data_IF_648307218740
#
_entry.id   IF_648307218740
#
_cell.length_a   1.000
_cell.length_b   1.000
_cell.length_c   1.000
_cell.angle_alpha   90.00
_cell.angle_beta   90.00
_cell.angle_gamma   90.00
#
_symmetry.space_group_name_H-M   'P 1'
#
loop_
_entity.id
_entity.type
_entity.pdbx_description
1 polymer ?
#
# COMPACT_ATOMS: atom_id res chain seq x y z
N UNK A 1 -22.22 2.19 10.30
CA UNK A 1 -22.58 0.68 10.53
C UNK A 1 -23.93 0.45 10.23
N UNK A 2 -24.44 0.66 11.66
CA UNK A 2 -25.93 0.68 12.13
C UNK A 2 -26.95 1.00 11.81
N UNK A 3 -26.81 2.47 11.12
CA UNK A 3 -27.64 3.37 11.26
C UNK A 3 -27.77 2.68 9.33
N UNK A 4 -26.51 2.71 8.24
CA UNK A 4 -26.54 2.05 7.06
C UNK A 4 -27.82 0.99 6.80
N UNK A 5 -27.27 -0.46 8.00
CA UNK A 5 -28.24 -1.27 7.39
C UNK A 5 -29.42 -1.37 8.25
N UNK A 6 -29.86 -0.22 9.08
CA UNK A 6 -31.36 0.16 9.41
C UNK A 6 -32.46 0.90 7.74
N UNK A 7 -31.35 1.03 6.86
CA UNK A 7 -32.36 1.45 5.47
C UNK A 7 -31.92 0.12 4.46
N UNK A 8 -31.56 -0.93 5.18
CA UNK A 8 -31.55 -2.03 3.98
C UNK A 8 -32.94 -3.14 3.85
N UNK A 9 -33.47 -3.35 3.09
CA UNK A 9 -34.91 -3.47 2.59
C UNK A 9 -34.51 -4.62 2.23
N UNK A 10 -32.95 -5.29 1.68
CA UNK A 10 -32.91 -6.25 1.35
C UNK A 10 -33.46 -7.85 2.02
N UNK A 11 -33.89 -8.79 1.33
CA UNK A 11 -34.55 -10.24 1.65
C UNK A 11 -33.18 -11.26 2.70
N UNK A 12 -31.66 -10.47 2.43
CA UNK A 12 -30.46 -11.13 3.44
C UNK A 12 -29.90 -9.90 3.18
N UNK A 13 -28.77 -9.97 3.93
CA UNK A 13 -27.73 -9.24 4.38
C UNK A 13 -26.63 -9.36 4.29
N UNK A 14 -25.62 -9.95 3.49
CA UNK A 14 -24.23 -10.28 3.84
C UNK A 14 -23.42 -9.10 4.36
N UNK A 15 -22.67 -9.55 5.63
CA UNK A 15 -21.46 -8.95 5.55
C UNK A 15 -20.23 -9.24 5.49
N UNK A 16 -20.29 -8.66 4.74
CA UNK A 16 -18.32 -9.26 4.23
C UNK A 16 -17.24 -8.17 4.23
N UNK A 17 -16.53 -8.16 5.39
CA UNK A 17 -15.13 -7.60 5.84
C UNK A 17 -14.52 -7.49 4.61
N UNK A 18 -14.20 -6.40 3.84
CA UNK A 18 -12.82 -6.77 3.10
C UNK A 18 -11.46 -5.94 3.61
N UNK A 19 -11.07 -7.60 4.34
CA UNK A 19 -9.85 -7.07 5.14
C UNK A 19 -8.96 -8.77 4.26
N UNK A 20 -7.61 -8.49 4.14
CA UNK A 20 -7.15 -9.32 3.23
C UNK A 20 -6.60 -10.41 3.98
N UNK A 21 -7.06 -10.33 5.44
CA UNK A 21 -6.98 -11.65 6.44
C UNK A 21 -7.90 -11.05 7.50
N UNK A 22 -7.94 -12.16 8.39
CA UNK A 22 -8.72 -12.40 9.88
C UNK A 22 -7.79 -11.52 10.48
N UNK A 23 -8.24 -10.12 11.12
CA UNK A 23 -7.67 -9.32 12.23
C UNK A 23 -8.94 -9.12 13.23
N UNK A 24 -8.20 -8.49 14.22
CA UNK A 24 -8.98 -7.45 15.25
C UNK A 24 -9.91 -7.18 15.17
N UNK A 25 -9.86 -6.51 14.08
CA UNK A 25 -11.24 -5.65 13.49
C UNK A 25 -11.65 -6.50 12.71
N UNK A 26 -12.14 -7.12 12.19
CA UNK A 26 -12.95 -8.22 11.51
C UNK A 26 -13.56 -9.55 12.44
N UNK A 27 -12.73 -9.78 12.86
CA UNK A 27 -12.76 -11.30 13.43
C UNK A 27 -13.66 -10.64 15.19
N UNK A 28 -13.02 -9.64 16.03
CA UNK A 28 -13.94 -9.13 17.09
C UNK A 28 -14.99 -7.82 16.95
N UNK A 29 -13.99 -6.79 16.48
CA UNK A 29 -14.56 -5.08 16.64
C UNK A 29 -16.26 -5.16 15.50
N UNK A 30 -15.60 -5.27 14.47
CA UNK A 30 -17.26 -5.56 13.53
C UNK A 30 -18.01 -6.46 13.91
N UNK A 31 -18.12 -7.64 14.29
CA UNK A 31 -19.12 -8.35 14.61
C UNK A 31 -19.73 -7.92 16.27
N UNK A 32 -18.66 -7.77 17.01
CA UNK A 32 -19.33 -6.74 18.35
C UNK A 32 -20.29 -5.95 17.88
N UNK A 33 -20.18 -5.16 17.62
CA UNK A 33 -21.03 -3.75 16.98
C UNK A 33 -21.89 -4.05 15.84
N UNK A 34 -22.15 -5.14 15.27
CA UNK A 34 -23.24 -5.71 14.96
C UNK A 34 -23.96 -6.35 15.77
N UNK A 35 -24.01 -6.76 16.65
CA UNK A 35 -24.49 -7.66 18.06
C UNK A 35 -24.37 -9.31 17.67
N UNK A 36 -23.11 -10.19 16.98
CA UNK A 36 -22.94 -10.99 16.94
C UNK A 36 -21.95 -11.15 17.51
N UNK A 37 -22.53 -12.54 18.65
CA UNK A 37 -21.65 -13.29 19.35
C UNK A 37 -19.53 -13.56 19.05
N UNK A 38 -18.77 -13.50 19.76
CA UNK A 38 -17.76 -14.69 19.30
C UNK A 38 -18.15 -15.77 18.75
N UNK A 39 -17.51 -15.80 17.15
CA UNK A 39 -17.42 -16.81 16.53
C UNK A 39 -18.76 -17.35 15.93
N UNK A 40 -19.70 -16.88 16.47
CA UNK A 40 -21.17 -16.43 15.08
C UNK A 40 -21.21 -15.94 14.24
N UNK A 41 -21.54 -16.72 13.06
CA UNK A 41 -22.10 -16.29 12.04
C UNK A 41 -23.57 -15.54 11.44
N UNK A 42 -24.53 -15.58 12.85
CA UNK A 42 -25.70 -15.07 13.31
C UNK A 42 -25.51 -14.24 14.05
N UNK A 43 -25.92 -13.32 14.03
CA UNK A 43 -26.41 -12.09 15.38
C UNK A 43 -27.62 -12.58 16.53
N UNK A 44 -27.27 -12.31 17.42
CA UNK A 44 -28.25 -12.92 18.61
C UNK A 44 -29.10 -11.71 18.40
N UNK A 45 -29.46 -10.92 17.73
CA UNK A 45 -30.61 -9.93 17.47
C UNK A 45 -31.60 -10.89 16.54
N UNK A 46 -33.00 -10.22 17.01
CA UNK A 46 -34.19 -10.45 16.62
C UNK A 46 -34.57 -10.80 14.77
N UNK A 47 -33.01 -10.06 14.14
CA UNK A 47 -33.05 -9.81 12.64
C UNK A 47 -32.38 -11.00 12.02
N UNK A 48 -32.98 -12.67 11.39
CA UNK A 48 -32.62 -13.75 10.91
C UNK A 48 -32.03 -13.40 9.55
N UNK A 49 -31.97 -12.39 9.23
CA UNK A 49 -31.78 -12.00 7.28
C UNK A 49 -30.09 -11.49 7.73
N UNK A 50 -29.65 -11.19 8.78
CA UNK A 50 -28.20 -10.15 8.95
C UNK A 50 -27.05 -11.76 9.22
N UNK A 51 -26.11 -11.97 8.17
CA UNK A 51 -25.06 -13.09 7.95
C UNK A 51 -23.56 -12.49 8.23
N UNK A 52 -23.17 -12.82 9.28
CA UNK A 52 -21.37 -12.25 8.90
C UNK A 52 -20.35 -13.48 8.45
N UNK A 53 -20.10 -12.99 7.38
CA UNK A 53 -19.09 -14.19 6.79
C UNK A 53 -17.53 -13.55 6.93
N UNK A 54 -16.56 -14.86 6.72
CA UNK A 54 -15.59 -14.81 6.99
C UNK A 54 -14.78 -13.92 5.72
N UNK A 55 -13.69 -13.00 6.48
CA UNK A 55 -13.14 -11.87 5.33
C UNK A 55 -12.46 -12.76 4.13
N UNK A 56 -12.72 -12.24 2.86
CA UNK A 56 -12.31 -12.58 1.88
C UNK A 56 -10.75 -12.82 1.64
N UNK A 57 -9.87 -12.77 2.13
CA UNK A 57 -8.56 -13.24 2.07
C UNK A 57 -7.48 -13.87 0.82
N UNK A 58 -8.18 -15.24 0.23
CA UNK A 58 -8.17 -15.73 0.21
C UNK A 58 -8.00 -16.16 -1.23
N UNK A 59 -9.03 -15.22 -1.83
CA UNK A 59 -9.08 -15.48 -3.20
C UNK A 59 -9.22 -14.25 -3.94
N UNK A 60 -8.73 -13.99 -4.91
CA UNK A 60 -8.64 -12.89 -5.83
C UNK A 60 -10.03 -12.21 -6.25
N UNK A 61 -10.46 -13.25 -7.32
CA UNK A 61 -11.88 -13.26 -7.56
C UNK A 61 -12.93 -13.28 -6.48
N UNK A 62 -12.94 -13.84 -5.43
CA UNK A 62 -13.95 -13.70 -4.55
C UNK A 62 -14.25 -12.20 -4.09
N UNK A 63 -12.98 -11.27 -3.55
CA UNK A 63 -12.95 -9.98 -3.94
C UNK A 63 -14.62 -9.22 -4.67
N UNK A 64 -13.75 -9.12 -5.53
CA UNK A 64 -14.12 -9.05 -7.28
C UNK A 64 -15.91 -9.22 -7.36
N UNK A 65 -16.41 -10.07 -7.15
CA UNK A 65 -17.58 -11.24 -7.03
C UNK A 65 -18.68 -10.32 -6.08
N UNK A 66 -17.83 -10.26 -4.56
CA UNK A 66 -18.92 -9.61 -3.80
C UNK A 66 -19.19 -8.61 -3.73
N UNK A 67 -18.58 -7.64 -4.68
CA UNK A 67 -18.49 -6.16 -4.62
C UNK A 67 -19.35 -5.83 -5.33
N UNK A 68 -19.25 -6.66 -6.74
CA UNK A 68 -20.65 -6.86 -7.61
C UNK A 68 -21.60 -7.44 -7.51
N UNK A 69 -21.37 -8.41 -6.39
CA UNK A 69 -22.96 -8.25 -5.64
C UNK A 69 -24.04 -7.55 -4.68
N UNK A 70 -22.29 -6.98 -3.92
CA UNK A 70 -23.48 -6.05 -2.87
C UNK A 70 -23.83 -5.20 -4.19
N UNK A 71 -22.87 -4.54 -4.79
CA UNK A 71 -23.32 -3.14 -5.76
C UNK A 71 -24.45 -3.52 -6.34
N UNK A 72 -25.13 -4.70 -6.88
CA UNK A 72 -26.28 -5.16 -7.36
C UNK A 72 -27.23 -5.11 -6.53
N UNK A 73 -26.74 -5.94 -5.12
CA UNK A 73 -27.90 -5.22 -4.11
C UNK A 73 -28.71 -4.48 -3.47
N UNK A 74 -27.44 -3.06 -3.69
CA UNK A 74 -27.68 -1.64 -3.70
C UNK A 74 -28.46 -0.97 -4.26
N UNK A 75 -28.91 -1.74 -5.95
CA UNK A 75 -29.86 -1.15 -6.91
C UNK A 75 -28.87 -0.28 -7.82
N UNK A 76 -27.44 -0.94 -8.09
CA UNK A 76 -26.89 -0.20 -9.28
C UNK A 76 -27.62 -0.85 -10.43
N UNK A 77 -27.62 -0.13 -11.05
CA UNK A 77 -28.69 -0.19 -12.35
C UNK A 77 -27.56 -1.56 -13.21
N UNK A 78 -28.29 -2.50 -13.87
CA UNK A 78 -27.50 -3.76 -14.53
C UNK A 78 -26.87 -3.29 -15.45
N UNK A 79 -25.94 -3.33 -16.07
CA UNK A 79 -24.67 -3.02 -16.99
C UNK A 79 -23.35 -1.75 -16.27
N UNK A 80 -24.38 -0.82 -15.58
CA UNK A 80 -23.24 0.00 -14.98
C UNK A 80 -21.92 -0.22 -14.27
N UNK A 81 -22.11 -1.55 -13.64
CA UNK A 81 -20.78 -2.19 -12.94
C UNK A 81 -20.55 -3.45 -13.45
N UNK A 82 -19.65 -3.83 -14.21
CA UNK A 82 -18.86 -5.24 -14.71
C UNK A 82 -17.90 -5.78 -13.97
N UNK A 83 -18.12 -6.94 -13.74
CA UNK A 83 -16.67 -7.90 -13.38
C UNK A 83 -16.61 -8.53 -14.27
N UNK A 84 -14.94 -8.38 -14.99
CA UNK A 84 -14.42 -9.22 -15.74
C UNK A 84 -12.96 -9.55 -15.47
N UNK A 85 -13.13 -10.93 -15.19
CA UNK A 85 -11.38 -11.67 -14.61
C UNK A 85 -10.64 -12.09 -15.59
N UNK A 86 -9.36 -12.47 -15.65
CA UNK A 86 -8.39 -13.07 -16.49
C UNK A 86 -7.60 -12.37 -16.29
N UNK A 87 -6.42 -13.33 -16.90
CA UNK A 87 -5.22 -13.09 -17.43
C UNK A 87 -4.64 -11.92 -18.14
N UNK A 88 -3.30 -10.62 -17.21
CA UNK A 88 -3.38 -9.65 -17.81
C UNK A 88 -2.86 -9.76 -19.27
N UNK A 89 -2.10 -10.65 -19.66
CA UNK A 89 -2.32 -10.69 -21.52
C UNK A 89 -3.40 -11.31 -21.96
N UNK A 90 -4.27 -11.30 -22.06
CA UNK A 90 -5.82 -11.19 -22.85
C UNK A 90 -6.62 -10.26 -22.10
N UNK A 91 -7.28 -10.36 -21.08
CA UNK A 91 -8.38 -9.47 -20.84
C UNK A 91 -7.66 -8.13 -20.72
N UNK A 92 -6.41 -7.93 -20.16
CA UNK A 92 -5.95 -6.48 -19.65
C UNK A 92 -5.48 -6.27 -21.13
N UNK A 93 -5.26 -7.01 -22.29
CA UNK A 93 -5.19 -6.43 -23.83
C UNK A 93 -5.88 -6.15 -24.21
N UNK A 94 -6.94 -7.10 -23.96
CA UNK A 94 -8.51 -6.50 -24.68
C UNK A 94 -9.32 -5.54 -24.05
N UNK A 95 -9.00 -5.05 -22.71
CA UNK A 95 -9.18 -3.73 -21.98
C UNK A 95 -8.40 -2.21 -22.53
N UNK A 96 -6.95 -2.96 -23.20
CA UNK A 96 -6.02 -1.46 -23.24
C UNK A 96 -6.95 -1.66 -24.86
N UNK A 97 -6.93 -2.67 -25.73
CA UNK A 97 -6.77 -2.15 -27.43
C UNK A 97 -8.71 -1.88 -27.38
N UNK A 98 -9.45 -2.14 -27.29
CA UNK A 98 -11.22 -2.11 -27.26
C UNK A 98 -11.36 -0.87 -27.65
N UNK A 99 -11.96 -0.34 -28.18
CA UNK A 99 -12.49 0.66 -28.99
C UNK A 99 -13.13 1.67 -27.94
N UNK A 100 -14.58 0.50 -27.43
CA UNK A 100 -15.25 0.97 -26.78
C UNK A 100 -15.23 1.31 -25.10
N UNK A 101 -13.75 1.13 -24.87
CA UNK A 101 -13.26 1.62 -23.48
C UNK A 101 -12.89 3.36 -24.06
N UNK A 102 -13.68 4.02 -22.91
CA UNK A 102 -13.64 5.41 -23.17
C UNK A 102 -12.07 5.93 -22.04
N UNK A 103 -12.18 5.35 -21.09
CA UNK A 103 -10.90 5.79 -19.92
C UNK A 103 -10.32 4.26 -19.23
N UNK A 104 -9.21 4.46 -18.55
CA UNK A 104 -8.55 3.38 -17.70
C UNK A 104 -8.13 3.84 -16.56
N UNK A 105 -8.23 3.31 -15.60
CA UNK A 105 -7.79 3.20 -14.43
C UNK A 105 -7.24 2.11 -14.05
N UNK A 106 -5.55 2.14 -13.34
CA UNK A 106 -5.05 1.02 -13.66
C UNK A 106 -3.96 1.63 -12.65
N UNK A 107 -3.70 0.63 -11.12
CA UNK A 107 -2.85 0.22 -9.93
C UNK A 107 -2.10 -0.80 -10.16
N UNK A 108 -0.63 -0.64 -10.07
CA UNK A 108 0.12 -2.15 -10.58
C UNK A 108 1.68 -1.50 -10.53
N UNK A 109 2.35 -2.55 -10.89
CA UNK A 109 3.77 -2.00 -11.80
C UNK A 109 4.22 -0.75 -12.30
N UNK A 110 5.24 -0.13 -11.89
CA UNK A 110 5.21 0.88 -13.04
C UNK A 110 5.46 0.38 -14.87
N UNK A 111 5.83 -0.76 -14.83
CA UNK A 111 6.63 -1.74 -16.16
C UNK A 111 5.24 -1.64 -17.26
N UNK A 112 4.04 -1.85 -16.30
CA UNK A 112 2.29 -2.77 -17.32
C UNK A 112 2.04 -1.32 -17.10
N UNK A 113 2.30 -0.54 -15.66
CA UNK A 113 0.99 1.11 -15.96
C UNK A 113 1.39 1.70 -16.94
N UNK A 114 3.14 2.20 -17.09
CA UNK A 114 3.39 3.19 -18.22
C UNK A 114 3.46 2.34 -19.52
N UNK A 115 3.76 1.12 -19.72
CA UNK A 115 2.96 0.51 -21.01
C UNK A 115 1.31 0.52 -21.48
N UNK A 116 0.88 0.42 -20.59
CA UNK A 116 -0.65 1.03 -20.86
C UNK A 116 -0.71 2.37 -20.96
N UNK A 117 0.06 2.91 -20.27
CA UNK A 117 -0.42 4.60 -20.50
C UNK A 117 0.34 5.08 -22.09
N UNK A 118 1.26 4.54 -22.32
CA UNK A 118 1.66 4.55 -23.59
C UNK A 118 0.75 4.30 -24.74
N UNK A 119 0.10 3.48 -24.63
CA UNK A 119 -0.70 2.19 -25.35
C UNK A 119 -2.16 2.73 -25.46
N UNK A 120 -2.56 3.10 -24.32
CA UNK A 120 -3.91 3.02 -24.53
C UNK A 120 -4.86 4.50 -25.47
N UNK A 121 -4.23 5.65 -25.67
CA UNK A 121 -4.50 6.66 -26.65
C UNK A 121 -4.00 6.36 -27.64
N UNK A 122 -3.83 5.70 -28.74
CA UNK A 122 -2.94 5.27 -30.05
C UNK A 122 -4.35 6.17 -31.20
N UNK A 123 -5.23 5.98 -31.00
CA UNK A 123 -6.19 6.54 -31.96
C UNK A 123 -6.67 8.08 -31.78
N UNK A 124 -7.05 8.81 -30.19
CA UNK A 124 -7.26 9.67 -29.99
C UNK A 124 -7.25 9.75 -28.30
N UNK A 125 -6.52 10.83 -27.77
CA UNK A 125 -6.94 11.23 -26.50
C UNK A 125 -7.88 10.39 -25.58
N UNK A 126 -7.26 9.57 -24.76
CA UNK A 126 -8.46 9.60 -23.95
C UNK A 126 -7.61 9.09 -22.57
N UNK A 127 -8.38 9.52 -21.22
CA UNK A 127 -8.28 9.40 -20.29
C UNK A 127 -7.29 8.29 -19.77
N UNK A 128 -6.19 8.59 -18.88
CA UNK A 128 -5.55 7.25 -18.79
C UNK A 128 -4.61 7.87 -17.65
N UNK A 129 -5.40 6.80 -16.26
CA UNK A 129 -5.39 6.98 -14.73
C UNK A 129 -4.54 5.90 -14.38
N UNK A 130 -2.74 6.31 -13.88
CA UNK A 130 -2.16 5.15 -13.66
C UNK A 130 -1.73 5.58 -12.19
N UNK A 131 -1.44 4.43 -11.10
CA UNK A 131 -0.89 4.80 -10.05
C UNK A 131 -0.17 3.03 -10.01
N UNK A 132 1.11 3.67 -9.85
CA UNK A 132 2.32 2.82 -9.99
C UNK A 132 3.49 2.76 -8.79
N UNK A 133 4.46 2.17 -8.31
CA UNK A 133 5.67 1.67 -7.56
C UNK A 133 5.81 3.18 -6.69
N UNK A 134 6.38 2.43 -5.77
CA UNK A 134 7.31 3.25 -5.30
C UNK A 134 8.59 3.06 -4.43
N UNK A 135 9.57 3.98 -4.56
CA UNK A 135 10.39 3.72 -3.62
C UNK A 135 10.68 4.76 -2.10
N UNK A 136 10.29 4.75 -1.43
CA UNK A 136 9.61 5.58 -0.67
C UNK A 136 10.52 5.87 0.90
N UNK A 137 11.27 6.74 0.79
CA UNK A 137 12.38 7.22 1.58
C UNK A 137 11.38 7.51 3.13
N UNK A 138 12.17 7.31 4.38
CA UNK A 138 12.07 8.17 5.46
C UNK A 138 13.40 9.01 5.99
N UNK A 139 13.14 9.63 6.48
CA UNK A 139 14.35 10.71 6.47
C UNK A 139 14.11 11.35 8.27
N UNK A 140 15.14 10.75 9.29
CA UNK A 140 15.90 10.71 10.05
C UNK A 140 16.51 11.75 10.82
N UNK A 141 16.16 12.98 11.86
CA UNK A 141 17.61 14.36 12.00
C UNK A 141 17.79 13.86 12.83
N UNK A 142 18.66 14.53 13.05
CA UNK A 142 19.25 14.05 14.38
C UNK A 142 18.32 14.76 16.14
N UNK A 143 17.26 15.63 15.45
CA UNK A 143 16.29 15.84 16.09
C UNK A 143 14.89 15.31 16.38
N UNK A 144 14.99 14.18 15.65
CA UNK A 144 14.06 13.32 15.97
C UNK A 144 13.51 12.52 17.49
N UNK A 145 12.29 11.98 17.43
CA UNK A 145 12.45 11.54 18.15
C UNK A 145 12.48 9.85 17.95
N UNK A 146 13.90 8.89 18.35
CA UNK A 146 14.19 8.02 17.49
C UNK A 146 13.65 6.47 17.72
N UNK A 147 12.21 6.80 18.94
CA UNK A 147 11.76 5.28 19.31
C UNK A 147 10.31 5.94 18.21
N UNK A 148 10.28 6.83 18.28
CA UNK A 148 8.75 7.19 17.64
C UNK A 148 9.36 6.56 15.96
N UNK A 149 10.37 7.08 15.35
CA UNK A 149 10.78 6.98 14.29
C UNK A 149 11.25 5.72 13.75
N UNK A 150 11.48 4.88 14.72
CA UNK A 150 11.77 3.40 14.30
C UNK A 150 10.64 2.97 14.31
N UNK A 151 10.04 3.16 15.29
CA UNK A 151 8.38 2.44 15.28
C UNK A 151 7.57 2.75 13.72
N UNK A 152 7.64 3.94 13.35
CA UNK A 152 7.28 4.11 12.23
C UNK A 152 7.69 3.48 10.82
N UNK A 153 9.05 3.81 10.69
CA UNK A 153 9.82 2.83 10.19
C UNK A 153 9.45 1.47 9.71
N UNK A 154 9.71 0.63 10.87
CA UNK A 154 9.15 -1.07 10.82
C UNK A 154 7.86 -0.99 10.40
N UNK A 155 6.46 -0.22 11.02
CA UNK A 155 5.42 -0.62 10.72
C UNK A 155 5.47 -0.55 9.06
N UNK A 156 6.05 0.85 8.80
CA UNK A 156 6.15 1.27 6.80
C UNK A 156 6.62 0.11 6.01
N UNK A 157 7.63 0.18 6.70
CA UNK A 157 8.65 -1.19 5.93
C UNK A 157 8.33 -2.76 5.71
N UNK A 158 7.61 -3.20 7.06
CA UNK A 158 7.59 -4.68 6.98
C UNK A 158 5.93 -4.58 7.08
N UNK A 159 4.83 -4.07 7.49
CA UNK A 159 3.44 -4.04 7.53
C UNK A 159 2.94 -4.84 5.81
N UNK A 160 2.19 -5.70 5.94
CA UNK A 160 2.05 -6.70 4.66
C UNK A 160 2.62 -7.27 3.89
N UNK A 161 4.43 -7.51 4.88
CA UNK A 161 5.50 -8.27 3.62
C UNK A 161 6.00 -6.83 3.09
N UNK A 162 6.13 -6.24 3.15
CA UNK A 162 6.05 -4.40 2.15
C UNK A 162 5.95 -4.79 0.72
N UNK A 163 4.61 -5.74 0.69
CA UNK A 163 4.01 -5.69 -0.71
C UNK A 163 2.86 -4.50 -0.47
N UNK A 164 3.76 -3.10 -0.65
CA UNK A 164 2.55 -2.30 -0.42
C UNK A 164 3.46 -1.17 -1.09
N UNK A 165 2.88 -0.38 -2.77
CA UNK A 165 3.58 0.16 -3.22
C UNK A 165 3.65 1.90 -2.06
N UNK A 166 3.27 1.83 -0.88
CA UNK A 166 3.73 2.97 -0.04
C UNK A 166 4.71 2.51 0.95
N UNK A 167 5.09 1.38 1.35
CA UNK A 167 5.92 0.89 1.99
C UNK A 167 7.26 1.82 1.76
N UNK A 168 7.81 1.81 3.21
CA UNK A 168 9.14 2.56 3.15
C UNK A 168 10.22 1.56 3.06
N UNK A 169 10.91 2.03 2.24
CA UNK A 169 11.97 0.87 1.56
C UNK A 169 13.33 1.45 2.08
N UNK A 170 13.63 2.64 2.03
CA UNK A 170 14.92 3.08 2.15
C UNK A 170 14.75 4.61 3.30
N UNK A 171 15.67 4.08 4.77
CA UNK A 171 16.43 5.34 5.53
C UNK A 171 17.27 5.65 5.36
N UNK A 172 17.12 7.41 5.35
CA UNK A 172 18.63 8.33 5.26
C UNK A 172 18.09 9.08 6.58
N UNK A 173 19.29 8.27 7.60
CA UNK A 173 19.49 9.05 8.67
C UNK A 173 20.62 9.80 9.32
N UNK A 174 20.43 10.82 9.70
CA UNK A 174 21.75 11.81 10.14
C UNK A 174 23.11 11.12 10.77
N UNK A 175 23.84 11.43 10.52
CA UNK A 175 25.08 10.05 11.10
C UNK A 175 25.23 9.92 12.63
N UNK A 176 24.55 11.91 13.57
CA UNK A 176 24.87 11.54 14.70
C UNK A 176 23.86 10.29 15.41
N UNK A 177 22.68 10.58 14.80
CA UNK A 177 21.19 9.97 14.99
C UNK A 177 21.68 8.40 14.98
N UNK A 178 22.42 7.88 13.54
CA UNK A 178 22.26 6.80 13.06
C UNK A 178 22.68 5.14 13.95
N UNK A 179 23.44 5.09 14.82
CA UNK A 179 24.01 4.10 15.64
C UNK A 179 22.78 3.79 16.71
N UNK A 180 22.18 4.55 16.97
CA UNK A 180 20.89 4.95 17.79
C UNK A 180 19.53 4.50 17.23
N UNK A 181 19.15 4.77 16.32
CA UNK A 181 18.16 4.62 15.22
C UNK A 181 17.95 2.87 14.90
N UNK A 182 19.33 2.44 14.31
CA UNK A 182 19.64 1.27 13.93
C UNK A 182 19.31 0.07 15.02
N UNK A 183 19.60 0.62 16.51
CA UNK A 183 19.66 -0.64 17.20
C UNK A 183 18.32 -0.72 17.93
N UNK A 184 17.60 0.17 17.40
CA UNK A 184 16.02 0.49 17.93
C UNK A 184 15.18 -0.33 16.54
N UNK A 185 15.19 -0.12 15.86
CA UNK A 185 14.64 -0.32 14.90
C UNK A 185 15.75 -1.79 14.60
N UNK A 186 16.29 -2.33 14.59
CA UNK A 186 16.67 -4.30 14.97
C UNK A 186 15.87 -4.68 16.44
N UNK A 187 15.88 -3.76 17.32
CA UNK A 187 14.98 -4.72 18.16
C UNK A 187 13.76 -4.44 18.07
N UNK A 188 12.88 -3.65 17.35
CA UNK A 188 11.81 -3.79 16.56
C UNK A 188 11.38 -5.01 15.86
N UNK A 189 12.26 -5.03 14.93
CA UNK A 189 12.13 -6.23 13.91
C UNK A 189 12.15 -7.40 14.68
N UNK A 190 13.17 -7.77 15.56
CA UNK A 190 13.41 -8.97 16.76
C UNK A 190 11.91 -9.47 16.99
N UNK A 191 10.62 -8.32 17.51
CA UNK A 191 9.82 -8.78 18.39
C UNK A 191 8.72 -9.09 17.27
N UNK A 192 8.85 -9.40 16.00
CA UNK A 192 8.06 -9.26 14.75
C UNK A 192 7.74 -11.19 14.67
N UNK A 193 6.62 -11.26 15.09
CA UNK A 193 6.10 -12.70 14.77
C UNK A 193 5.60 -13.18 13.45
N UNK A 194 6.13 -14.13 12.76
CA UNK A 194 5.81 -14.69 11.38
C UNK A 194 5.14 -15.71 11.85
N UNK A 195 4.20 -15.77 10.67
CA UNK A 195 3.42 -16.66 10.45
C UNK A 195 1.82 -17.24 9.72
N UNK A 196 1.00 -17.95 10.23
CA UNK A 196 -0.17 -17.74 8.85
C UNK A 196 -0.97 -16.56 9.85
N UNK A 197 -1.39 -15.67 9.04
CA UNK A 197 -1.86 -14.42 9.11
C UNK A 197 -3.60 -14.48 9.59
N UNK A 198 -3.84 -15.80 9.82
CA UNK A 198 -5.09 -15.56 10.05
C UNK A 198 -4.98 -16.04 12.13
N UNK A 199 -4.03 -16.16 12.76
CA UNK A 199 -3.44 -16.15 13.55
C UNK A 199 -3.22 -14.38 14.39
N UNK A 200 -3.94 -14.41 15.28
CA UNK A 200 -3.76 -13.27 15.94
C UNK A 200 -2.58 -12.69 16.46
N UNK A 201 -1.62 -13.98 16.95
CA UNK A 201 -0.33 -13.03 17.33
C UNK A 201 0.69 -13.04 16.27
N UNK A 202 0.33 -13.71 15.13
CA UNK A 202 1.16 -12.90 13.49
C UNK A 202 1.02 -12.10 13.55
N UNK A 203 2.47 -10.95 13.24
CA UNK A 203 2.43 -9.38 12.73
C UNK A 203 2.36 -9.96 11.27
N UNK A 204 3.09 -10.94 10.78
CA UNK A 204 3.83 -10.77 9.36
C UNK A 204 3.54 -11.92 8.54
N UNK A 205 2.98 -12.16 7.42
CA UNK A 205 2.27 -13.22 6.94
C UNK A 205 3.01 -13.33 5.52
N UNK A 206 3.01 -14.33 5.13
CA UNK A 206 3.89 -14.72 4.12
C UNK A 206 4.04 -13.52 2.87
N UNK A 207 4.94 -13.65 1.80
CA UNK A 207 5.18 -13.19 0.19
C UNK A 207 4.03 -14.05 -0.32
N UNK A 208 3.69 -13.09 -1.74
CA UNK A 208 2.17 -13.86 -2.31
C UNK A 208 3.24 -14.68 -3.35
N UNK A 209 4.01 -15.07 -3.88
CA UNK A 209 4.87 -15.76 -4.38
C UNK A 209 6.14 -16.18 -4.19
N UNK A 210 6.69 -17.28 -5.16
CA UNK A 210 8.20 -17.64 -5.24
C UNK A 210 9.01 -16.85 -5.62
N UNK A 211 8.43 -16.30 -7.06
CA UNK A 211 9.13 -15.08 -7.16
C UNK A 211 9.65 -13.84 -6.17
N UNK A 212 8.63 -13.58 -5.03
CA UNK A 212 8.74 -12.65 -4.39
C UNK A 212 9.99 -12.94 -3.36
N UNK A 213 10.11 -13.93 -2.82
CA UNK A 213 11.16 -14.84 -2.23
C UNK A 213 12.13 -14.19 -2.89
N UNK A 214 12.73 -15.11 -4.46
CA UNK A 214 14.11 -14.84 -5.38
C UNK A 214 14.15 -13.79 -5.05
N UNK A 215 13.72 -12.57 -5.51
CA UNK A 215 13.82 -11.30 -5.23
C UNK A 215 14.29 -10.52 -3.66
N UNK A 216 13.65 -11.29 -2.73
CA UNK A 216 14.37 -11.05 -1.58
C UNK A 216 15.53 -11.70 -1.39
N UNK A 217 15.44 -13.32 -1.57
CA UNK A 217 17.20 -13.49 -1.04
C UNK A 217 17.92 -13.30 -2.29
N UNK A 218 17.52 -12.73 -3.96
CA UNK A 218 19.01 -11.79 -4.30
C UNK A 218 19.35 -10.80 -3.98
N UNK A 219 18.05 -9.93 -3.14
CA UNK A 219 18.72 -8.68 -2.69
C UNK A 219 19.10 -8.70 -1.86
N UNK A 220 18.67 -9.74 -0.79
CA UNK A 220 20.19 -10.07 0.48
C UNK A 220 21.28 -11.03 0.18
N UNK A 221 21.52 -11.39 -0.69
CA UNK A 221 22.79 -11.69 -1.54
C UNK A 221 23.91 -10.55 -1.98
N UNK A 222 23.23 -9.72 -2.39
CA UNK A 222 23.96 -7.82 -2.88
C UNK A 222 24.12 -7.40 -1.33
N UNK A 223 23.47 -7.33 -0.24
CA UNK A 223 23.48 -6.58 0.78
C UNK A 223 24.85 -7.03 1.82
N UNK A 224 24.71 -9.06 1.10
CA UNK A 224 25.80 -9.09 1.96
C UNK A 224 26.99 -9.42 1.63
N UNK A 225 27.18 -8.92 -0.27
CA UNK A 225 28.18 -8.69 -0.67
C UNK A 225 28.78 -7.24 -0.55
N UNK A 226 27.64 -6.41 -0.78
CA UNK A 226 27.89 -5.15 -1.14
C UNK A 226 28.04 -4.37 -0.09
N UNK A 227 27.91 -4.53 1.20
CA UNK A 227 27.28 -3.75 2.34
C UNK A 227 27.20 -4.70 3.85
N UNK A 228 26.13 -4.23 4.83
CA UNK A 228 26.00 -5.16 5.59
C UNK A 228 24.43 -5.75 6.19
N UNK A 229 23.96 -7.32 6.14
CA UNK A 229 22.64 -7.19 6.88
C UNK A 229 22.53 -7.29 8.29
N UNK A 230 22.01 -5.92 8.77
CA UNK A 230 22.27 -5.99 10.23
C UNK A 230 21.13 -7.29 11.19
N UNK A 231 19.82 -6.95 10.24
CA UNK A 231 18.59 -8.61 10.68
C UNK A 231 17.82 -8.79 9.71
N UNK A 232 17.52 -10.35 9.41
CA UNK A 232 16.47 -10.80 9.05
C UNK A 232 17.79 -11.51 7.56
N UNK A 233 16.70 -11.99 6.73
CA UNK A 233 17.80 -12.27 5.32
C UNK A 233 17.44 -13.71 5.45
N UNK A 234 16.65 -14.43 5.52
CA UNK A 234 16.34 -15.84 5.85
C UNK A 234 15.02 -16.62 5.35
N UNK A 235 15.15 -17.48 4.30
CA UNK A 235 14.09 -17.83 3.95
C UNK A 235 13.44 -19.24 5.23
N UNK A 236 11.96 -19.10 5.30
CA UNK A 236 11.41 -19.78 6.41
C UNK A 236 10.87 -20.81 5.86
N UNK A 237 11.65 -22.01 6.17
CA UNK A 237 11.06 -23.28 5.55
C UNK A 237 10.31 -24.29 6.59
N UNK A 238 10.52 -24.23 7.78
CA UNK A 238 10.63 -25.42 8.70
C UNK A 238 9.14 -25.51 9.10
N UNK A 239 8.45 -26.12 9.87
CA UNK A 239 7.05 -26.96 10.18
C UNK A 239 5.81 -25.88 9.50
N UNK A 240 5.26 -25.39 10.26
CA UNK A 240 3.94 -24.62 9.53
C UNK A 240 4.45 -23.35 8.80
N UNK A 241 5.45 -22.99 8.28
CA UNK A 241 6.13 -22.06 7.50
C UNK A 241 6.17 -22.40 6.57
N UNK A 242 6.79 -24.18 6.20
CA UNK A 242 6.58 -24.60 5.04
C UNK A 242 5.48 -24.70 4.03
N UNK A 243 4.78 -24.27 4.23
CA UNK A 243 3.32 -24.34 3.58
C UNK A 243 3.12 -22.93 2.89
N UNK A 244 4.12 -21.95 3.25
CA UNK A 244 4.02 -20.25 2.59
C UNK A 244 5.39 -20.18 2.10
N UNK A 245 5.16 -18.16 1.34
CA UNK A 245 6.40 -18.02 1.01
C UNK A 245 6.80 -17.10 2.19
N UNK A 246 7.03 -17.86 3.41
CA UNK A 246 7.59 -16.85 4.47
C UNK A 246 8.91 -16.66 4.53
N UNK A 247 9.12 -15.38 4.68
CA UNK A 247 11.26 -14.70 4.61
C UNK A 247 10.84 -13.69 6.46
N UNK A 248 12.56 -13.79 6.56
CA UNK A 248 12.32 -12.85 7.88
C UNK A 248 12.82 -11.46 7.00
N UNK A 249 11.90 -10.06 8.15
CA UNK A 249 12.04 -8.66 7.69
C UNK A 249 13.58 -8.16 7.79
N UNK A 250 13.64 -7.85 6.67
CA UNK A 250 15.56 -7.33 6.75
C UNK A 250 15.17 -6.10 6.76
N UNK A 251 16.82 -5.51 7.65
CA UNK A 251 17.37 -4.14 7.51
C UNK A 251 19.01 -4.40 7.11
N UNK A 252 19.60 -3.30 5.98
CA UNK A 252 20.43 -4.11 4.95
C UNK A 252 20.83 -2.29 5.09
N UNK A 253 21.79 -2.17 5.39
CA UNK A 253 22.92 -0.81 5.20
C UNK A 253 23.64 -1.26 4.29
N UNK A 254 24.08 -0.07 3.25
CA UNK A 254 24.51 0.14 2.01
C UNK A 254 24.81 1.49 1.49
N UNK A 255 25.83 1.79 0.82
CA UNK A 255 25.98 3.20 -0.02
C UNK A 255 24.60 3.45 -0.59
N UNK A 256 24.16 4.70 -0.38
CA UNK A 256 23.32 5.01 -0.90
C UNK A 256 22.96 5.57 -2.84
N UNK A 257 24.28 4.76 -3.05
CA UNK A 257 24.45 5.10 -4.76
C UNK A 257 24.06 3.62 -4.91
N UNK A 258 23.92 2.50 -3.80
CA UNK A 258 23.49 1.30 -4.44
C UNK A 258 22.06 1.02 -4.91
N UNK A 259 21.43 0.31 -5.57
CA UNK A 259 20.75 -0.09 -6.71
C UNK A 259 19.16 -0.53 -5.65
N UNK A 260 19.78 -1.11 -4.11
CA UNK A 260 18.67 -1.15 -3.09
C UNK A 260 17.71 0.41 -2.96
N UNK A 261 18.64 1.37 -3.57
CA UNK A 261 17.94 2.60 -2.94
C UNK A 261 16.74 3.25 -3.97
N UNK A 262 17.31 2.69 -5.29
CA UNK A 262 16.62 3.06 -6.48
C UNK A 262 15.60 2.21 -7.28
N UNK A 263 15.82 0.95 -6.71
CA UNK A 263 14.43 -0.36 -7.68
C UNK A 263 13.36 -0.37 -6.23
N UNK A 264 12.04 -0.27 -7.02
CA UNK A 264 11.38 -0.99 -6.22
C UNK A 264 11.37 -2.77 -6.29
N UNK A 265 11.13 -3.39 -4.53
CA UNK A 265 11.65 -4.76 -4.46
C UNK A 265 10.07 -5.63 -4.00
N UNK A 266 9.59 -4.61 -3.23
CA UNK A 266 8.33 -4.71 -2.94
C UNK A 266 7.98 -6.18 -2.45
N UNK A 267 9.07 -6.29 -1.36
CA UNK A 267 9.35 -7.19 -0.23
C UNK A 267 9.55 -6.63 1.64
N UNK A 268 9.70 -7.64 2.32
CA UNK A 268 9.69 -6.81 3.59
C UNK A 268 11.09 -6.47 4.02
N UNK A 269 12.18 -5.07 2.86
CA UNK A 269 13.11 -5.26 3.25
C UNK A 269 13.61 -3.33 3.06
N UNK A 270 13.97 -3.18 3.96
CA UNK A 270 14.52 -1.52 3.98
C UNK A 270 16.20 -1.58 4.24
N UNK A 271 16.29 -0.53 3.27
CA UNK A 271 17.64 0.13 3.77
C UNK A 271 18.13 1.49 4.02
N UNK A 272 19.51 1.40 5.18
CA UNK A 272 19.71 2.12 5.75
C UNK A 272 21.12 3.31 5.27
N UNK A 273 21.58 4.17 5.22
CA UNK A 273 22.44 4.95 4.40
C UNK A 273 22.43 6.03 5.33
N UNK A 274 23.71 6.67 6.42
CA UNK A 274 24.18 7.84 6.80
C UNK A 274 24.25 8.83 5.92
N UNK A 275 23.92 10.07 6.44
CA UNK A 275 23.80 11.28 5.94
C UNK A 275 24.20 12.37 6.56
N UNK A 276 25.15 13.39 6.31
CA UNK A 276 25.58 14.70 6.57
C UNK A 276 24.38 15.90 6.77
N UNK A 277 23.79 15.76 6.42
CA UNK A 277 22.57 16.87 6.58
C UNK A 277 21.09 16.16 6.37
N UNK A 278 19.91 17.08 6.52
CA UNK A 278 19.02 17.00 5.89
C UNK A 278 18.44 17.43 4.79
N UNK A 279 19.24 18.09 4.09
CA UNK A 279 19.45 18.56 2.64
C UNK A 279 19.63 17.82 1.86
N UNK A 280 20.76 16.76 2.12
CA UNK A 280 21.72 16.14 1.57
C UNK A 280 20.37 14.76 1.52
N UNK A 281 19.74 14.43 2.10
CA UNK A 281 18.52 13.36 2.45
C UNK A 281 17.67 13.82 1.53
N UNK A 282 17.19 14.59 1.57
CA UNK A 282 16.34 15.17 0.41
C UNK A 282 16.61 15.20 -1.14
N UNK A 283 18.03 15.62 -1.10
CA UNK A 283 18.36 15.12 -2.48
C UNK A 283 18.58 13.80 -2.76
N UNK A 284 19.49 13.08 -2.19
CA UNK A 284 19.10 11.64 -2.49
C UNK A 284 17.70 10.94 -2.90
N UNK A 285 16.78 11.15 -1.67
CA UNK A 285 15.75 11.20 -1.95
C UNK A 285 14.68 11.70 -3.13
N UNK A 286 15.46 12.62 -3.83
CA UNK A 286 14.68 13.46 -5.00
C UNK A 286 15.40 12.62 -6.26
N UNK A 287 16.51 12.02 -6.16
CA UNK A 287 16.79 11.47 -7.77
C UNK A 287 16.10 9.99 -7.90
N UNK A 288 15.32 9.43 -7.22
CA UNK A 288 14.37 8.23 -7.24
C UNK A 288 13.76 8.63 -8.74
N UNK A 289 13.30 7.98 -9.18
CA UNK A 289 12.42 7.69 -10.52
C UNK A 289 11.25 7.82 -10.11
N UNK A 290 10.80 7.42 -8.74
CA UNK A 290 9.67 7.17 -7.89
C UNK A 290 9.27 8.78 -7.25
N UNK A 291 7.93 9.19 -7.02
CA UNK A 291 7.45 9.70 -6.31
C UNK A 291 6.28 9.74 -5.33
N UNK A 292 5.88 8.70 -4.86
CA UNK A 292 5.06 8.32 -4.01
C UNK A 292 4.61 8.52 -2.58
N UNK A 293 5.42 7.98 -1.74
CA UNK A 293 5.18 8.21 -0.13
C UNK A 293 6.71 8.94 0.04
N UNK A 294 6.67 10.30 1.20
CA UNK A 294 8.02 10.27 1.46
C UNK A 294 7.99 10.71 3.30
N UNK A 295 8.52 10.44 3.77
CA UNK A 295 8.55 11.08 5.72
C UNK A 295 9.59 11.60 5.90
N UNK A 296 9.81 12.30 6.79
CA UNK A 296 10.57 13.03 7.91
C UNK A 296 10.14 13.17 9.54
N UNK A 297 11.46 12.46 9.79
CA UNK A 297 11.10 12.27 11.63
C UNK A 297 12.33 13.73 12.00
N UNK A 298 11.56 14.53 12.78
CA UNK A 298 12.23 15.98 13.50
C UNK A 298 11.19 16.03 14.29
N UNK A 299 11.93 16.81 15.33
CA UNK A 299 11.48 17.44 16.05
C UNK A 299 11.44 19.19 15.83
N UNK A 300 11.77 19.25 15.38
CA UNK A 300 12.29 21.02 14.75
C UNK A 300 11.53 21.32 13.20
N UNK A 301 11.05 22.08 13.80
CA UNK A 301 9.72 23.01 12.61
C UNK A 301 10.58 23.82 11.46
N UNK A 302 11.78 23.96 11.27
CA UNK A 302 12.37 24.79 10.61
C UNK A 302 12.65 23.63 9.48
N UNK A 303 13.45 22.10 9.97
CA UNK A 303 14.07 20.97 9.37
C UNK A 303 12.63 20.59 8.61
N UNK A 304 11.15 20.32 9.25
CA UNK A 304 9.88 19.97 8.64
C UNK A 304 9.41 20.88 7.58
N UNK A 305 9.42 22.31 7.88
CA UNK A 305 9.04 22.72 6.57
C UNK A 305 10.30 22.56 5.45
N UNK A 306 11.84 23.01 6.12
CA UNK A 306 12.56 22.41 4.83
C UNK A 306 12.55 20.99 3.82
N UNK A 307 11.64 20.06 4.63
CA UNK A 307 11.30 18.70 4.13
C UNK A 307 10.13 18.83 3.71
N UNK A 308 9.31 19.69 3.53
CA UNK A 308 7.76 19.64 3.07
C UNK A 308 7.84 20.94 2.08
N UNK A 309 8.85 21.81 1.53
CA UNK A 309 9.21 22.65 0.45
C UNK A 309 10.14 21.58 -0.62
N UNK A 310 10.95 20.91 0.03
CA UNK A 310 12.24 20.44 -0.94
C UNK A 310 12.00 18.89 -1.32
N UNK A 311 10.86 18.29 -0.75
CA UNK A 311 10.37 16.53 -1.44
C UNK A 311 9.91 16.38 -2.06
N UNK A 312 10.03 15.33 -3.29
CA UNK A 312 9.06 15.32 -4.47
C UNK A 312 8.60 13.83 -4.49
N UNK A 313 7.22 14.04 -3.56
CA UNK A 313 5.95 12.88 -3.52
C UNK A 313 4.98 13.54 -3.56
N UNK A 314 4.03 12.60 -3.65
CA UNK A 314 3.00 13.02 -3.71
C UNK A 314 2.22 13.28 -2.24
N UNK A 315 2.62 12.19 -1.31
CA UNK A 315 2.03 11.84 -0.07
C UNK A 315 3.12 11.85 0.96
N UNK A 316 2.94 13.34 1.69
CA UNK A 316 3.87 13.45 2.66
C UNK A 316 3.78 12.96 4.23
N UNK A 317 4.62 12.37 5.40
CA UNK A 317 3.86 12.76 6.64
C UNK A 317 5.55 13.22 7.21
N UNK A 318 4.67 13.45 8.61
CA UNK A 318 5.86 14.00 9.24
C UNK A 318 5.68 13.49 10.81
N UNK A 319 6.78 12.67 11.37
CA UNK A 319 6.63 12.55 13.28
C UNK A 319 5.17 10.95 12.74
N UNK A 320 5.37 10.36 11.79
CA UNK A 320 4.02 9.48 12.10
C UNK A 320 4.41 8.45 12.58
N UNK A 321 4.20 7.52 13.82
CA UNK A 321 4.35 6.32 14.77
C UNK A 321 3.67 4.79 13.46
N UNK A 322 2.84 5.13 12.43
CA UNK A 322 2.07 4.13 12.05
C UNK A 322 2.97 4.05 10.71
N UNK A 323 3.80 4.92 10.26
CA UNK A 323 4.49 5.39 8.48
C UNK A 323 3.65 6.22 7.60
N UNK A 324 3.87 5.59 6.27
CA UNK A 324 2.94 6.07 4.66
C UNK A 324 2.03 5.00 5.08
N UNK A 325 1.52 4.40 5.82
CA UNK A 325 1.07 3.01 5.68
C UNK A 325 -0.76 4.13 4.79
N UNK A 326 -1.72 3.64 4.16
CA UNK A 326 -2.65 4.10 3.70
C UNK A 326 -3.66 4.63 5.13
N UNK A 327 -3.23 5.85 5.17
CA UNK A 327 -3.72 6.55 5.94
C UNK A 327 -4.59 8.06 5.43
N UNK A 328 -4.92 7.63 3.77
CA UNK A 328 -5.44 8.38 2.98
C UNK A 328 -7.43 8.86 3.19
N UNK A 329 -7.65 9.54 3.79
CA UNK A 329 -8.81 9.22 4.37
C UNK A 329 -9.61 10.11 3.27
N UNK A 330 -10.60 9.40 2.54
CA UNK A 330 -11.34 9.79 0.94
C UNK A 330 -12.10 11.33 1.50
N UNK A 331 -12.14 12.18 0.39
CA UNK A 331 -12.56 13.28 0.31
C UNK A 331 -11.23 14.36 1.34
N UNK A 332 -10.75 13.46 2.41
CA UNK A 332 -9.76 14.98 3.21
C UNK A 332 -8.15 14.70 2.64
N UNK A 333 -7.80 13.55 2.11
CA UNK A 333 -6.47 13.53 1.98
C UNK A 333 -6.09 12.66 0.71
N UNK A 334 -5.59 13.17 -0.14
CA UNK A 334 -5.37 12.54 -1.60
C UNK A 334 -4.04 11.70 -1.10
N UNK A 335 -4.21 10.50 -2.30
CA UNK A 335 -3.46 10.00 -2.63
C UNK A 335 -3.24 9.66 -3.89
N UNK A 336 -1.96 10.02 -4.40
CA UNK A 336 -1.48 9.39 -5.69
C UNK A 336 -0.16 10.03 -5.76
N UNK A 337 0.90 9.22 -6.74
CA UNK A 337 2.56 9.43 -7.40
C UNK A 337 2.68 10.67 -8.25
N UNK A 338 3.77 11.27 -7.75
CA UNK A 338 4.58 11.68 -8.73
C UNK A 338 5.75 11.38 -9.47
N UNK A 339 6.18 11.67 -10.73
CA UNK A 339 7.34 11.07 -11.33
C UNK A 339 6.38 10.08 -12.38
N UNK A 340 7.22 8.94 -11.68
CA UNK A 340 7.34 7.77 -12.41
C UNK A 340 6.04 6.80 -11.35
N UNK A 341 5.39 7.01 -10.17
CA UNK A 341 4.60 6.70 -9.24
C UNK A 341 3.02 6.88 -9.68
N UNK A 342 2.79 7.97 -10.74
CA UNK A 342 1.74 8.34 -10.92
C UNK A 342 1.91 9.21 -12.26
N UNK A 343 -0.04 9.53 -12.74
CA UNK A 343 0.25 9.71 -14.57
C UNK A 343 -0.34 11.58 -14.35
N UNK A 344 -1.12 11.47 -12.91
CA UNK A 344 -1.95 12.80 -13.01
C UNK A 344 -1.26 14.03 -12.13
N UNK A 345 -0.64 13.47 -11.33
CA UNK A 345 -0.72 14.40 -10.03
C UNK A 345 -1.81 14.57 -9.35
N UNK A 346 -3.07 14.10 -9.66
CA UNK A 346 -4.47 14.27 -9.01
C UNK A 346 -4.85 12.85 -8.71
N UNK A 347 -4.59 12.56 -7.45
CA UNK A 347 -4.74 11.31 -6.61
C UNK A 347 -5.99 10.77 -6.51
N UNK A 348 -5.94 9.63 -6.60
CA UNK A 348 -7.23 8.86 -6.18
C UNK A 348 -8.26 9.53 -4.16
N UNK A 349 -9.12 9.50 -4.06
CA UNK A 349 -9.86 10.14 -2.53
C UNK A 349 -9.82 11.38 -2.29
N UNK A 350 -9.30 12.19 -3.65
CA UNK A 350 -9.33 13.50 -3.69
C UNK A 350 -10.65 14.16 -4.34
N UNK A 351 -10.86 15.17 -3.99
CA UNK A 351 -11.53 15.78 -4.43
C UNK A 351 -12.48 16.28 -5.87
N UNK A 352 -10.86 15.98 -6.52
CA UNK A 352 -10.82 16.16 -8.06
C UNK A 352 -10.77 14.88 -8.69
N UNK A 353 -10.46 13.86 -8.05
CA UNK A 353 -10.75 12.54 -8.64
C UNK A 353 -11.62 12.12 -9.67
N UNK A 354 -13.15 12.27 -9.29
CA UNK A 354 -14.39 11.82 -10.00
C UNK A 354 -14.43 12.80 -11.09
N UNK A 355 -13.79 13.99 -11.25
CA UNK A 355 -13.97 15.20 -12.24
C UNK A 355 -13.28 14.91 -13.47
N UNK A 356 -11.80 13.65 -12.96
CA UNK A 356 -11.18 12.88 -14.61
C UNK A 356 -12.33 12.22 -15.43
N UNK A 357 -13.28 11.59 -14.41
CA UNK A 357 -13.71 10.87 -15.58
C UNK A 357 -15.07 11.86 -16.40
N UNK A 358 -15.43 13.10 -15.85
CA UNK A 358 -16.11 14.04 -16.72
C UNK A 358 -15.78 14.80 -17.92
N UNK A 359 -16.65 15.04 -18.93
CA UNK A 359 -16.32 16.54 -19.53
C UNK A 359 -17.57 17.65 -19.35
N UNK A 360 -16.74 18.43 -19.89
CA UNK A 360 -17.04 19.72 -19.75
C UNK A 360 -17.85 19.96 -21.48
N UNK A 361 -19.32 20.74 -21.21
CA UNK A 361 -19.42 20.60 -22.59
C UNK A 361 -20.23 22.24 -22.28
N UNK A 362 -19.88 23.51 -23.35
CA UNK A 362 -20.01 24.43 -23.23
C UNK A 362 -21.33 25.04 -24.30
N UNK A 363 -22.93 25.50 -23.91
CA UNK A 363 -23.65 25.72 -24.54
C UNK A 363 -24.12 27.24 -24.59
N UNK A 364 -23.95 28.14 -25.90
CA UNK A 364 -24.39 29.22 -26.03
C UNK A 364 -26.17 29.08 -26.48
N UNK A 365 -27.09 29.76 -26.11
CA UNK A 365 -27.83 29.74 -26.90
C UNK A 365 -28.66 31.24 -27.47
N UNK A 366 -28.93 31.31 -28.17
CA UNK A 366 -29.48 32.94 -28.81
C UNK A 366 -30.87 33.02 -28.97
N UNK A 367 -31.54 33.51 -28.64
CA UNK A 367 -32.70 33.55 -28.65
C UNK A 367 -33.15 34.01 -29.60
#
# INVERSE_FOLDING_TARGET
>A
MKSVLAGVSAARVFIVPLFISEGYFSAQVIPRELGFLPGASTPKTRNPKLFYCKPIGTHESMTGVLLAEALADAGIPSGVFNLVMGPGATVGEELQANPGIDGIVFTGSFDVGFDLFRRFSTRYPKPCIVEMGGKNPAIVTARADLEEAAEGIIRSAFGFGGQKCSANSRVYVERSARDELVRLMVQKTEKITIGDPLLRENWLGPLIDSRAVDRYLGAIGEARRDGQVLIGGEHLTEGALSHGFYVEPAIVELPPSHRLFRDELFVPLTAVAAVDSLGEAIALSNESAFGLTAGVYSQDHAEVEQFLDGIQAGVLYVNREAGATTGAWPGVQAFGGWKASGSTGKAGLSMYYPVQFMREQSHTVVD
#
